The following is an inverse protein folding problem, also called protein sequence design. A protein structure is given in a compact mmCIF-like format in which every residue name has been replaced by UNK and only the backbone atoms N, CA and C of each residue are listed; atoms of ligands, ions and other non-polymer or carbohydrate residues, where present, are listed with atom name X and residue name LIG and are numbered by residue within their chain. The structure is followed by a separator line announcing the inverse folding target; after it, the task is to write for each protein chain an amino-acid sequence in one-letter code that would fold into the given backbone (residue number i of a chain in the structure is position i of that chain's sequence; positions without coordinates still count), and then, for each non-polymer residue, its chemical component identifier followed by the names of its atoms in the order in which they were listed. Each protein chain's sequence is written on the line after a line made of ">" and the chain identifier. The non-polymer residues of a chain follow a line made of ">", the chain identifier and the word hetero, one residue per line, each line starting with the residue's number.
data_IF_574380065562
#
_entry.id   IF_574380065562
#
_cell.length_a   1.000
_cell.length_b   1.000
_cell.length_c   1.000
_cell.angle_alpha   90.00
_cell.angle_beta   90.00
_cell.angle_gamma   90.00
#
_symmetry.space_group_name_H-M   'P 1'
#
loop_
_entity.id
_entity.type
_entity.pdbx_description
1 polymer ?
#
# COMPACT_ATOMS: atom_id res chain seq x y z
N UNK A 1 -20.83 -16.23 10.72
CA UNK A 1 -19.69 -17.33 9.90
C UNK A 1 -18.64 -16.01 9.14
N UNK A 2 -17.20 -16.06 9.69
CA UNK A 2 -16.48 -14.80 8.77
C UNK A 2 -16.80 -15.08 7.39
N UNK A 3 -16.93 -16.11 6.28
CA UNK A 3 -17.08 -16.12 5.16
C UNK A 3 -18.45 -15.69 4.76
N UNK A 4 -19.68 -15.29 5.59
CA UNK A 4 -20.86 -14.50 5.20
C UNK A 4 -20.62 -12.91 5.77
N UNK A 5 -19.84 -12.88 6.68
CA UNK A 5 -19.53 -11.42 7.16
C UNK A 5 -18.34 -10.79 6.15
N UNK A 6 -17.28 -11.90 5.16
CA UNK A 6 -16.71 -11.05 3.90
C UNK A 6 -16.73 -10.98 2.76
N UNK A 7 -18.44 -11.64 2.69
CA UNK A 7 -19.66 -11.30 1.55
C UNK A 7 -20.44 -10.81 1.52
N UNK A 8 -20.15 -9.22 2.78
CA UNK A 8 -20.90 -8.40 2.48
C UNK A 8 -20.84 -7.57 1.23
N UNK A 9 -21.54 -6.79 0.36
CA UNK A 9 -21.73 -5.96 -0.10
C UNK A 9 -20.72 -4.65 0.05
N UNK A 10 -20.98 -4.18 0.82
CA UNK A 10 -20.37 -3.04 1.41
C UNK A 10 -18.86 -3.44 1.85
N UNK A 11 -18.40 -4.39 1.97
CA UNK A 11 -17.03 -5.22 2.13
C UNK A 11 -16.43 -4.95 0.46
N UNK A 12 -17.10 -5.71 0.18
CA UNK A 12 -16.66 -6.45 -1.57
C UNK A 12 -16.59 -5.10 -2.44
N UNK A 13 -17.63 -3.82 -2.31
CA UNK A 13 -17.58 -2.56 -2.89
C UNK A 13 -15.92 -2.04 -2.66
N UNK A 14 -15.77 -2.14 -1.32
CA UNK A 14 -14.32 -1.36 -1.22
C UNK A 14 -13.18 -2.25 -1.83
N UNK A 15 -13.40 -3.35 -1.97
CA UNK A 15 -12.42 -4.27 -3.23
C UNK A 15 -12.69 -4.06 -4.41
N UNK A 16 -13.86 -3.04 -5.01
CA UNK A 16 -13.17 -3.16 -6.74
C UNK A 16 -13.01 -1.70 -6.56
N UNK A 17 -12.21 -1.03 -5.82
CA UNK A 17 -11.14 -0.15 -6.27
C UNK A 17 -9.94 -0.97 -6.36
N UNK A 18 -9.34 -1.18 -7.43
CA UNK A 18 -8.51 -2.19 -7.68
C UNK A 18 -7.13 -2.23 -7.11
N UNK A 19 -6.67 -3.19 -6.65
CA UNK A 19 -5.47 -3.40 -5.88
C UNK A 19 -5.44 -3.40 -4.83
N UNK A 20 -4.72 -3.81 -3.65
CA UNK A 20 -4.26 -3.77 -2.47
C UNK A 20 -4.43 -1.97 -2.26
N UNK A 21 -5.49 -1.84 -1.42
CA UNK A 21 -5.36 -0.09 -1.14
C UNK A 21 -4.03 0.22 -0.38
N UNK A 22 -3.17 -0.58 0.05
CA UNK A 22 -1.78 -0.53 0.16
C UNK A 22 -0.71 -1.77 -0.13
N UNK A 23 -0.29 -1.73 -1.24
CA UNK A 23 0.88 -2.72 -1.58
C UNK A 23 2.31 -2.34 -1.03
N UNK A 24 2.43 -1.10 -0.74
CA UNK A 24 3.76 -0.35 0.44
C UNK A 24 4.11 -0.24 1.61
N UNK A 25 2.87 -0.40 2.48
CA UNK A 25 2.85 0.04 3.43
C UNK A 25 2.00 -1.59 4.31
N UNK A 26 3.14 -2.18 5.03
CA UNK A 26 2.20 -4.17 5.43
C UNK A 26 1.80 -3.39 6.81
N UNK A 27 1.16 -4.14 7.08
CA UNK A 27 0.82 -3.72 8.83
C UNK A 27 1.68 -4.26 9.69
N UNK A 28 2.78 -4.89 9.60
CA UNK A 28 3.69 -4.79 10.67
C UNK A 28 4.87 -3.78 10.30
N UNK A 29 4.81 -2.80 9.56
CA UNK A 29 5.33 -1.34 9.41
C UNK A 29 4.60 -0.83 10.22
N UNK A 30 3.57 -0.40 10.30
CA UNK A 30 2.56 0.39 10.78
C UNK A 30 2.65 -0.13 12.25
N UNK A 31 2.54 -1.26 12.90
CA UNK A 31 2.70 -1.78 13.95
C UNK A 31 4.30 -1.32 14.95
N UNK A 32 4.89 -1.44 14.07
CA UNK A 32 6.48 -1.57 14.33
C UNK A 32 6.58 0.19 14.40
N UNK A 33 6.38 0.93 13.56
CA UNK A 33 6.17 2.40 13.90
C UNK A 33 5.66 2.79 15.06
N UNK A 34 4.82 2.24 15.73
CA UNK A 34 3.59 2.17 16.75
C UNK A 34 4.42 1.79 18.13
N UNK A 35 4.87 0.59 18.29
CA UNK A 35 5.34 -0.25 19.00
C UNK A 35 6.58 -0.81 18.43
N UNK A 36 7.91 0.39 18.53
CA UNK A 36 9.36 -0.36 18.03
C UNK A 36 9.79 -1.76 18.91
N UNK A 37 10.00 -2.51 17.89
CA UNK A 37 10.68 -3.92 18.46
C UNK A 37 11.51 -3.93 19.80
N UNK A 38 12.49 -2.64 19.53
CA UNK A 38 13.44 -2.63 20.62
C UNK A 38 12.78 -1.62 21.87
N UNK A 39 11.57 -1.48 22.25
CA UNK A 39 11.33 -0.53 23.37
C UNK A 39 10.49 -1.91 23.74
N UNK A 40 10.63 -1.93 25.12
CA UNK A 40 9.77 -2.62 26.23
C UNK A 40 8.51 -1.77 26.16
N UNK A 41 7.38 -2.84 26.41
CA UNK A 41 5.77 -1.81 26.56
C UNK A 41 5.11 -2.96 27.28
N UNK A 42 4.29 -2.32 28.73
CA UNK A 42 3.70 -3.59 28.69
C UNK A 42 2.05 -3.62 28.29
N UNK A 43 1.89 -5.21 28.84
CA UNK A 43 0.77 -5.74 27.75
C UNK A 43 -0.69 -4.85 27.20
N UNK A 44 -1.22 -3.96 27.98
CA UNK A 44 -2.37 -3.12 27.47
C UNK A 44 -1.56 -2.24 26.87
N UNK A 45 -0.52 -1.72 27.01
CA UNK A 45 0.16 -0.65 26.07
C UNK A 45 -0.12 -1.26 24.85
N UNK A 46 1.09 -3.03 24.83
CA UNK A 46 0.97 -3.41 23.28
C UNK A 46 -0.31 -3.74 22.39
N UNK A 47 -1.36 -4.10 23.21
CA UNK A 47 -3.01 -4.25 22.85
C UNK A 47 -3.42 -3.31 22.37
N UNK A 48 -3.30 -1.98 22.87
CA UNK A 48 -4.11 -0.79 22.24
C UNK A 48 -2.92 -0.22 21.12
N UNK A 49 -1.97 -0.55 21.12
CA UNK A 49 -0.89 0.02 19.71
C UNK A 49 -1.26 -0.95 18.66
N UNK A 50 -1.31 -2.33 18.75
CA UNK A 50 -1.34 -3.43 17.72
C UNK A 50 -3.04 -3.05 17.31
N UNK A 51 -4.29 -2.85 18.42
CA UNK A 51 -5.50 -2.55 17.85
C UNK A 51 -5.40 -1.39 16.56
N UNK A 52 -4.81 -0.39 17.76
CA UNK A 52 -4.84 0.64 17.08
C UNK A 52 -4.17 0.79 15.38
N UNK A 53 -3.00 0.24 15.24
CA UNK A 53 -2.18 0.15 13.70
C UNK A 53 -3.27 -0.88 13.13
N UNK A 54 -3.93 -1.36 13.73
CA UNK A 54 -5.04 -2.47 12.76
C UNK A 54 -5.95 -1.51 12.20
N UNK A 55 -6.74 -0.43 12.91
CA UNK A 55 -7.40 -0.36 13.10
C UNK A 55 -7.32 1.29 11.39
N UNK A 56 -5.79 1.07 12.12
CA UNK A 56 -5.43 2.55 11.00
C UNK A 56 -5.32 2.39 9.50
N UNK A 57 -4.86 0.93 9.40
CA UNK A 57 -4.21 -0.07 8.46
C UNK A 57 -5.90 -0.41 7.65
N UNK A 58 -6.67 -0.64 7.82
CA UNK A 58 -7.84 -0.73 7.66
C UNK A 58 -9.15 0.35 7.26
N UNK A 59 -8.90 1.33 8.09
CA UNK A 59 -9.88 2.33 7.73
C UNK A 59 -8.90 4.09 7.33
N UNK A 60 -7.92 4.10 8.06
CA UNK A 60 -7.00 4.97 7.67
C UNK A 60 -6.66 5.85 9.07
N UNK A 61 -6.09 6.77 9.05
CA UNK A 61 -5.36 7.87 10.26
C UNK A 61 -6.97 8.69 11.09
N UNK A 62 -7.95 8.18 10.41
CA UNK A 62 -9.21 9.27 10.92
C UNK A 62 -9.79 8.20 11.62
N UNK A 63 -10.02 7.09 11.72
CA UNK A 63 -9.89 5.97 12.98
C UNK A 63 -9.55 6.24 14.16
N UNK A 64 -8.44 7.12 14.41
CA UNK A 64 -7.59 7.62 15.37
C UNK A 64 -8.32 8.51 16.52
N UNK A 65 -9.38 9.56 15.00
CA UNK A 65 -10.63 10.32 15.69
C UNK A 65 -11.63 9.78 16.92
N UNK A 66 -11.62 8.33 16.22
CA UNK A 66 -13.11 7.57 16.39
C UNK A 66 -12.56 7.33 18.00
N UNK A 67 -11.06 6.54 17.90
CA UNK A 67 -10.44 6.03 19.10
C UNK A 67 -10.52 7.26 20.29
N UNK A 68 -10.32 8.29 20.09
CA UNK A 68 -10.22 9.37 20.67
C UNK A 68 -11.29 9.24 21.54
N UNK A 69 -12.27 9.97 20.60
CA UNK A 69 -13.72 10.05 21.47
C UNK A 69 -14.15 8.89 22.45
N UNK A 70 -13.59 7.55 21.40
CA UNK A 70 -13.93 6.75 22.44
C UNK A 70 -13.17 6.47 24.23
N UNK A 71 -12.03 7.26 24.18
CA UNK A 71 -11.40 7.73 25.26
C UNK A 71 -11.56 8.39 25.79
N UNK A 72 -13.29 9.35 25.63
CA UNK A 72 -13.31 10.71 26.29
C UNK A 72 -12.80 11.82 25.69
N UNK A 73 -11.90 11.83 24.27
CA UNK A 73 -11.21 13.08 24.18
C UNK A 73 -11.69 13.44 22.91
N UNK A 74 -12.38 14.41 22.64
CA UNK A 74 -12.71 15.28 21.72
C UNK A 74 -12.16 15.81 20.34
N UNK A 75 -12.10 15.35 18.98
CA UNK A 75 -10.82 15.76 18.50
C UNK A 75 -11.24 17.25 17.69
N UNK A 76 -10.82 17.70 17.90
CA UNK A 76 -11.09 19.03 17.12
C UNK A 76 -10.76 19.60 16.16
N UNK A 77 -11.58 20.48 14.92
CA UNK A 77 -11.62 20.50 13.35
C UNK A 77 -10.42 19.91 12.79
N UNK A 78 -9.70 20.62 13.27
CA UNK A 78 -7.49 20.89 12.92
C UNK A 78 -7.20 19.42 12.90
N UNK A 79 -7.72 18.60 14.14
CA UNK A 79 -7.20 17.05 14.66
C UNK A 79 -7.52 16.18 13.06
N UNK A 80 -9.11 16.67 13.17
CA UNK A 80 -10.30 15.89 11.97
C UNK A 80 -9.69 15.96 10.62
N UNK A 81 -8.87 17.43 10.05
CA UNK A 81 -8.24 17.55 8.87
C UNK A 81 -7.41 17.20 8.76
N UNK A 82 -6.49 17.24 9.96
CA UNK A 82 -4.93 16.70 9.24
C UNK A 82 -4.94 15.07 9.54
N UNK A 83 -6.11 14.49 10.69
CA UNK A 83 -6.06 13.13 9.99
C UNK A 83 -6.76 12.29 8.21
N UNK A 84 -7.34 13.69 7.91
CA UNK A 84 -7.95 13.25 6.66
C UNK A 84 -6.99 13.33 5.61
N UNK A 85 -6.19 14.52 5.69
CA UNK A 85 -4.68 14.91 4.67
C UNK A 85 -3.57 13.81 4.88
N UNK A 86 -3.55 13.34 6.04
CA UNK A 86 -3.06 12.10 5.94
C UNK A 86 -3.24 10.63 5.06
N UNK A 87 -4.37 10.78 4.99
CA UNK A 87 -5.32 10.00 4.38
C UNK A 87 -5.34 9.61 3.14
N UNK A 88 -5.44 11.20 2.17
CA UNK A 88 -5.35 11.53 1.34
C UNK A 88 -4.20 11.25 0.80
N UNK A 89 -2.95 11.60 1.30
CA UNK A 89 -1.73 11.64 0.95
C UNK A 89 -0.94 10.42 0.88
N UNK A 90 -1.68 9.54 1.67
CA UNK A 90 -1.19 7.84 1.92
C UNK A 90 -2.08 7.17 0.65
N UNK A 91 -3.12 7.39 0.37
CA UNK A 91 -3.58 6.90 -1.31
C UNK A 91 -2.86 7.62 -2.28
N UNK A 92 -2.43 8.49 -2.28
CA UNK A 92 -1.67 9.26 -3.22
C UNK A 92 -0.74 8.24 -3.42
N UNK A 93 -0.07 8.23 -2.62
CA UNK A 93 1.50 7.68 -2.79
C UNK A 93 1.61 6.08 -3.09
N UNK A 94 0.65 5.59 -2.72
CA UNK A 94 -0.11 4.52 -3.03
C UNK A 94 -0.62 3.94 -4.66
N UNK A 95 -1.27 5.14 -5.30
CA UNK A 95 -1.10 5.40 -6.10
C UNK A 95 -0.05 5.42 -7.36
N UNK A 96 0.83 6.63 -6.76
CA UNK A 96 2.09 6.50 -7.41
C UNK A 96 2.66 5.54 -7.41
N UNK A 97 3.06 4.75 -6.17
CA UNK A 97 3.88 3.12 -6.42
C UNK A 97 3.57 2.69 -6.95
N UNK A 98 2.05 2.24 -7.21
CA UNK A 98 1.44 1.37 -8.19
C UNK A 98 1.57 1.72 -9.69
N UNK A 99 1.70 2.87 -10.24
CA UNK A 99 2.01 3.61 -11.36
C UNK A 99 3.42 2.94 -11.47
N UNK A 100 4.52 3.42 -10.56
CA UNK A 100 6.00 3.23 -10.70
C UNK A 100 6.09 1.50 -11.16
N UNK A 101 5.31 0.48 -10.54
CA UNK A 101 5.22 -0.99 -10.78
C UNK A 101 4.40 -1.01 -11.82
N UNK A 102 3.60 -1.07 -12.36
CA UNK A 102 2.72 -0.62 -13.85
C UNK A 102 4.24 -0.38 -15.26
N UNK A 103 4.37 1.41 -14.80
CA UNK A 103 5.76 1.41 -15.85
C UNK A 103 7.41 0.41 -15.64
N UNK A 104 7.74 -0.26 -14.45
CA UNK A 104 9.22 -0.71 -14.36
C UNK A 104 8.29 -2.58 -15.08
N UNK A 105 7.03 -3.07 -15.12
CA UNK A 105 7.07 -3.88 -15.65
C UNK A 105 6.77 -4.11 -17.25
N UNK A 106 6.27 -2.89 -17.75
CA UNK A 106 6.13 -2.76 -19.03
C UNK A 106 7.46 -3.03 -19.89
N UNK A 107 8.81 -1.94 -18.98
CA UNK A 107 9.68 -1.74 -19.67
C UNK A 107 10.74 -2.92 -19.07
N UNK A 108 10.33 -4.29 -18.09
CA UNK A 108 11.17 -5.14 -18.01
C UNK A 108 10.11 -6.56 -19.33
N UNK A 109 8.98 -6.13 -19.42
CA UNK A 109 8.62 -6.94 -20.12
C UNK A 109 8.90 -6.70 -22.46
N UNK A 110 9.10 -5.33 -22.52
CA UNK A 110 10.14 -4.72 -23.92
C UNK A 110 11.46 -5.14 -23.90
N UNK A 111 11.85 -5.27 -22.67
CA UNK A 111 13.82 -5.77 -22.71
C UNK A 111 13.69 -7.52 -22.88
N UNK A 112 13.10 -8.10 -21.85
CA UNK A 112 12.82 -9.69 -22.57
C UNK A 112 12.54 -9.78 -24.08
N UNK A 113 11.68 -8.69 -24.50
CA UNK A 113 11.23 -9.33 -25.87
C UNK A 113 12.39 -8.92 -27.20
N UNK A 114 13.16 -8.27 -26.89
CA UNK A 114 14.93 -7.64 -27.43
C UNK A 114 15.27 -8.73 -27.14
N UNK A 115 16.14 -8.95 -25.97
CA UNK A 115 16.52 -10.35 -25.39
C UNK A 115 16.35 -11.36 -26.04
N UNK A 116 14.61 -11.38 -26.54
CA UNK A 116 14.14 -12.75 -27.21
C UNK A 116 14.55 -12.66 -28.65
N UNK A 117 14.65 -11.68 -29.38
CA UNK A 117 15.08 -11.20 -30.68
C UNK A 117 16.33 -11.62 -30.91
N UNK A 118 16.94 -10.92 -29.98
CA UNK A 118 18.24 -11.04 -30.36
C UNK A 118 19.02 -12.71 -30.39
N UNK A 119 18.33 -13.61 -29.61
CA UNK A 119 18.65 -14.87 -29.56
C UNK A 119 17.88 -15.22 -30.65
N UNK A 120 16.95 -14.61 -31.12
CA UNK A 120 16.73 -15.48 -32.63
C UNK A 120 17.42 -15.29 -33.44
N UNK A 121 18.35 -13.92 -33.79
CA UNK A 121 19.02 -13.66 -34.90
C UNK A 121 20.17 -14.64 -35.29
N UNK A 122 20.16 -14.95 -36.89
CA UNK A 122 21.10 -15.99 -37.24
C UNK A 122 22.53 -15.35 -37.26
N UNK A 123 23.73 -15.66 -36.81
CA UNK A 123 25.05 -15.41 -36.29
C UNK A 123 25.40 -15.26 -38.09
N UNK A 124 25.47 -16.12 -38.92
CA UNK A 124 25.82 -15.49 -40.27
C UNK A 124 24.86 -14.71 -40.97
N UNK A 125 23.70 -14.08 -40.68
CA UNK A 125 22.64 -12.92 -41.23
C UNK A 125 22.48 -12.25 -40.26
N UNK A 126 22.74 -10.92 -39.81
CA UNK A 126 22.29 -10.06 -38.38
C UNK A 126 21.11 -9.30 -39.32
N UNK A 127 20.37 -9.04 -38.67
CA UNK A 127 19.65 -8.39 -39.19
C UNK A 127 19.54 -6.48 -38.97
N UNK A 128 19.94 -6.30 -38.23
CA UNK A 128 20.79 -5.23 -38.23
C UNK A 128 21.95 -4.43 -37.85
N UNK A 129 22.90 -4.08 -38.52
CA UNK A 129 23.84 -3.19 -38.41
C UNK A 129 24.18 -1.99 -37.90
N UNK A 130 24.58 -1.66 -36.57
CA UNK A 130 24.68 -0.23 -36.24
C UNK A 130 25.44 0.89 -36.38
N UNK A 131 25.21 1.68 -36.97
CA UNK A 131 25.83 2.73 -37.36
C UNK A 131 26.36 2.91 -39.02
N UNK A 132 25.47 2.75 -40.02
CA UNK A 132 25.67 3.72 -41.31
C UNK A 132 24.69 5.05 -41.42
N UNK A 133 25.62 5.98 -41.06
CA UNK A 133 25.69 7.55 -41.67
C UNK A 133 26.15 8.14 -40.76
#
# INVERSE_FOLDING_TARGET
>A
SIFKDLSSPELLRRCLHKGTQNPSESLNNIIWSRIPKTTFVMLPTLQLGVYEAVATFNRGNIVRCQILEKLGMHPGAQCINVMKSLDELRIKKAEEEFQKKCRKQLSLAKKRLEDMYEEMEDPDNPAYGAGMH
#
